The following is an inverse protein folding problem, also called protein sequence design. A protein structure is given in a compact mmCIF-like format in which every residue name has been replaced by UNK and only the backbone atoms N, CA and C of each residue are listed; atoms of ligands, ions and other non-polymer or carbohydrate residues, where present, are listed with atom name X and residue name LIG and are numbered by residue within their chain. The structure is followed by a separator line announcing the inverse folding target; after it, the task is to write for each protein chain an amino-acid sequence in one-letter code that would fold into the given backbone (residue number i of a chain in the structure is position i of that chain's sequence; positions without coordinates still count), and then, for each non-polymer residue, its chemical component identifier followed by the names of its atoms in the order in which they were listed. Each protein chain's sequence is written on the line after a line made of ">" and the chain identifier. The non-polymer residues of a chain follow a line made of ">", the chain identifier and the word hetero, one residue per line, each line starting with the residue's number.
data_IF_230155104140
#
_entry.id   IF_230155104140
#
_cell.length_a   1.000
_cell.length_b   1.000
_cell.length_c   1.000
_cell.angle_alpha   90.00
_cell.angle_beta   90.00
_cell.angle_gamma   90.00
#
_symmetry.space_group_name_H-M   'P 1'
#
loop_
_entity.id
_entity.type
_entity.pdbx_description
1 polymer ?
#
# COMPACT_ATOMS: atom_id res chain seq x y z
N UNK A 1 20.63 2.56 15.42
CA UNK A 1 20.99 2.79 14.31
C UNK A 1 19.24 3.19 13.42
N UNK A 2 19.31 4.79 12.76
CA UNK A 2 17.52 4.74 12.61
C UNK A 2 17.48 4.62 10.95
N UNK A 3 16.63 3.68 11.07
CA UNK A 3 16.52 3.04 9.58
C UNK A 3 14.64 4.17 9.07
N UNK A 4 14.67 4.35 8.09
CA UNK A 4 13.40 4.42 7.13
C UNK A 4 13.21 3.80 6.16
N UNK A 5 12.14 2.85 6.03
CA UNK A 5 12.41 1.66 5.22
C UNK A 5 10.74 2.11 4.54
N UNK A 6 10.72 2.58 3.24
CA UNK A 6 9.49 2.67 2.59
C UNK A 6 9.04 1.18 1.59
N UNK A 7 7.91 1.08 1.18
CA UNK A 7 7.22 0.45 0.04
C UNK A 7 6.53 1.38 -0.97
N UNK A 8 6.64 1.13 -1.97
CA UNK A 8 5.93 1.70 -3.18
C UNK A 8 4.48 1.52 -3.03
N UNK A 9 4.48 2.94 -2.97
CA UNK A 9 2.45 2.68 -3.05
C UNK A 9 1.36 2.24 -3.59
N UNK A 10 0.80 1.77 -3.23
CA UNK A 10 -0.40 0.76 -3.67
C UNK A 10 -1.20 1.70 -4.48
N UNK A 11 -1.29 1.46 -5.54
CA UNK A 11 -2.56 2.41 -6.40
C UNK A 11 -4.36 1.76 -6.05
N UNK A 12 -4.92 3.31 -5.28
CA UNK A 12 -6.25 2.80 -4.78
C UNK A 12 -7.46 2.66 -5.87
N UNK A 13 -7.22 1.82 -7.08
CA UNK A 13 -7.95 1.75 -7.98
C UNK A 13 -8.39 -0.26 -8.47
N UNK A 14 -7.70 -1.22 -7.28
CA UNK A 14 -8.63 -2.10 -7.23
C UNK A 14 -7.66 -3.16 -6.28
N UNK A 15 -7.90 -4.22 -6.48
CA UNK A 15 -7.47 -5.11 -5.34
C UNK A 15 -5.50 -5.55 -5.84
N UNK A 16 -5.03 -5.80 -4.95
CA UNK A 16 -3.54 -6.26 -5.23
C UNK A 16 -3.17 -7.56 -5.63
N UNK A 17 -2.48 -8.30 -6.21
CA UNK A 17 -2.16 -9.55 -6.56
C UNK A 17 -0.87 -9.90 -6.25
N UNK A 18 -0.60 -10.97 -6.03
CA UNK A 18 0.71 -11.92 -5.93
C UNK A 18 1.81 -11.07 -5.97
N UNK A 19 1.84 -10.53 -7.26
CA UNK A 19 3.17 -9.74 -7.49
C UNK A 19 3.84 -8.55 -7.22
N UNK A 20 2.85 -7.62 -6.75
CA UNK A 20 2.89 -6.88 -5.71
C UNK A 20 3.15 -7.29 -4.31
N UNK A 21 3.07 -8.28 -4.08
CA UNK A 21 3.40 -8.63 -2.48
C UNK A 21 4.61 -9.42 -2.25
N UNK A 22 4.83 -10.08 -3.58
CA UNK A 22 6.10 -10.39 -3.82
C UNK A 22 7.54 -9.31 -4.21
N UNK A 23 6.87 -8.04 -4.60
CA UNK A 23 8.04 -7.22 -5.05
C UNK A 23 8.07 -6.25 -4.31
N UNK A 24 7.02 -5.52 -4.00
CA UNK A 24 7.56 -4.40 -2.59
C UNK A 24 7.06 -4.62 -1.23
N UNK A 25 6.21 -5.04 -1.00
CA UNK A 25 5.41 -5.06 0.49
C UNK A 25 6.26 -6.37 1.39
N UNK A 26 6.09 -7.39 1.18
CA UNK A 26 6.48 -9.16 1.68
C UNK A 26 8.54 -8.71 2.27
N UNK A 27 9.35 -8.07 0.81
CA UNK A 27 10.65 -8.26 1.24
C UNK A 27 10.75 -6.65 2.33
N UNK A 28 10.38 -5.84 2.26
CA UNK A 28 10.12 -4.70 3.26
C UNK A 28 9.60 -4.78 4.58
N UNK A 29 8.77 -5.32 4.25
CA UNK A 29 8.70 -5.78 5.96
C UNK A 29 9.31 -7.06 6.65
N UNK A 30 10.03 -7.92 5.61
CA UNK A 30 11.00 -8.86 6.21
C UNK A 30 12.09 -8.30 6.56
N UNK A 31 12.75 -7.38 5.41
CA UNK A 31 13.94 -6.49 6.42
C UNK A 31 13.46 -5.62 7.30
N UNK A 32 12.70 -5.57 7.57
CA UNK A 32 12.08 -4.07 8.78
C UNK A 32 11.63 -4.91 9.86
N UNK A 33 11.27 -6.30 10.10
CA UNK A 33 11.61 -7.25 11.40
C UNK A 33 12.77 -7.54 11.70
N UNK A 34 13.75 -8.22 10.42
CA UNK A 34 14.91 -8.02 10.85
C UNK A 34 15.78 -7.13 11.46
N UNK A 35 15.71 -5.42 10.81
CA UNK A 35 16.07 -4.28 11.63
C UNK A 35 16.08 -4.08 12.87
N UNK A 36 14.53 -4.38 13.45
CA UNK A 36 14.11 -4.59 14.87
C UNK A 36 15.09 -5.63 15.67
N UNK A 37 15.10 -6.30 14.84
CA UNK A 37 15.60 -7.42 15.73
C UNK A 37 17.11 -7.13 16.03
N UNK A 38 17.71 -6.34 15.09
CA UNK A 38 19.17 -6.11 15.64
C UNK A 38 19.65 -4.65 15.88
N UNK A 39 18.24 -4.73 16.56
CA UNK A 39 17.89 -3.32 17.83
C UNK A 39 17.99 -1.82 17.00
N UNK A 40 18.00 -1.45 15.65
CA UNK A 40 17.79 -0.77 15.08
C UNK A 40 16.08 0.40 15.28
N UNK A 41 16.51 1.29 15.34
CA UNK A 41 14.98 2.49 15.32
C UNK A 41 14.70 2.26 13.91
N UNK A 42 13.24 1.91 13.85
CA UNK A 42 12.57 1.69 12.26
C UNK A 42 11.65 2.40 12.10
N UNK A 43 11.36 3.04 10.92
CA UNK A 43 9.51 3.70 10.60
C UNK A 43 9.65 3.31 9.36
N UNK A 44 9.23 2.04 9.23
CA UNK A 44 8.49 1.50 8.08
C UNK A 44 7.19 1.92 7.66
N UNK A 45 7.08 2.33 6.50
CA UNK A 45 5.92 3.44 6.39
C UNK A 45 5.70 3.01 4.72
N UNK A 46 3.89 2.93 4.38
CA UNK A 46 3.46 3.50 3.03
C UNK A 46 1.84 3.71 3.05
N UNK A 47 1.33 3.95 1.80
CA UNK A 47 -0.37 3.92 1.76
C UNK A 47 -0.08 3.75 0.54
N UNK A 48 -1.93 4.39 0.37
CA UNK A 48 -2.45 4.62 -0.98
C UNK A 48 -2.07 5.39 -1.75
N UNK A 49 -1.69 5.19 -3.03
CA UNK A 49 -1.51 6.71 -3.89
C UNK A 49 -3.11 6.28 -4.79
N UNK A 50 -3.75 7.97 -4.70
CA UNK A 50 -4.82 8.39 -4.46
C UNK A 50 -5.16 8.85 -5.79
N UNK A 51 -4.73 9.27 -7.08
CA UNK A 51 -4.47 10.54 -7.79
C UNK A 51 -3.83 9.55 -9.14
N UNK A 52 -4.84 10.60 -10.01
CA UNK A 52 -4.26 10.23 -11.47
C UNK A 52 -5.27 9.84 -12.30
N UNK A 53 -5.27 9.33 -13.74
CA UNK A 53 -6.28 9.22 -14.59
C UNK A 53 -7.11 7.58 -14.60
N UNK A 54 -6.30 6.84 -13.96
CA UNK A 54 -6.37 5.50 -14.23
C UNK A 54 -7.62 5.50 -12.86
N UNK A 55 -7.74 6.05 -11.26
CA UNK A 55 -8.74 6.29 -10.72
C UNK A 55 -9.60 7.10 -11.40
N UNK A 56 -9.82 7.77 -11.95
CA UNK A 56 -10.97 8.79 -12.25
C UNK A 56 -11.30 7.51 -13.56
N UNK A 57 -11.07 7.10 -14.23
CA UNK A 57 -11.42 6.01 -14.93
C UNK A 57 -12.23 5.40 -14.57
N UNK A 58 -12.09 4.68 -13.44
CA UNK A 58 -12.09 3.09 -12.75
C UNK A 58 -13.24 3.72 -11.71
N UNK A 59 -13.20 5.11 -11.49
CA UNK A 59 -14.48 5.75 -10.32
C UNK A 59 -15.59 5.82 -11.08
N UNK A 60 -15.62 6.36 -12.52
CA UNK A 60 -16.15 6.43 -13.63
C UNK A 60 -17.35 5.46 -14.22
N UNK A 61 -16.46 3.68 -14.44
CA UNK A 61 -16.65 2.87 -14.78
C UNK A 61 -17.52 2.14 -13.61
N UNK A 62 -16.93 2.53 -12.13
CA UNK A 62 -17.55 2.25 -10.81
C UNK A 62 -19.02 2.89 -10.62
N UNK A 63 -19.59 3.62 -11.00
CA UNK A 63 -20.37 4.57 -10.74
C UNK A 63 -20.24 5.79 -9.48
N UNK A 64 -19.25 5.97 -8.92
CA UNK A 64 -18.34 6.39 -8.33
C UNK A 64 -18.31 7.86 -7.98
N UNK A 65 -18.40 8.58 -6.85
CA UNK A 65 -17.08 9.34 -6.74
C UNK A 65 -15.53 9.47 -7.33
N UNK A 66 -14.90 10.07 -7.44
CA UNK A 66 -13.05 9.85 -7.30
C UNK A 66 -12.91 9.58 -5.67
N UNK A 67 -13.20 10.38 -4.61
CA UNK A 67 -12.93 10.28 -3.21
C UNK A 67 -13.57 8.83 -2.91
N UNK A 68 -15.10 8.71 -2.90
CA UNK A 68 -15.54 7.37 -2.63
C UNK A 68 -14.42 5.94 -3.17
N UNK A 69 -14.52 6.05 -4.31
CA UNK A 69 -13.52 4.79 -4.95
C UNK A 69 -12.88 4.73 -4.03
N UNK A 70 -11.31 5.85 -3.75
CA UNK A 70 -10.07 5.65 -3.55
C UNK A 70 -10.48 5.63 -1.78
N UNK A 71 -11.54 5.97 -0.85
CA UNK A 71 -11.66 5.47 0.62
C UNK A 71 -12.25 4.04 0.38
N UNK A 72 -13.11 3.64 -0.68
CA UNK A 72 -13.25 2.14 -0.55
C UNK A 72 -12.17 1.27 -1.07
N UNK A 73 -11.30 1.43 -1.69
CA UNK A 73 -9.71 0.96 -1.81
C UNK A 73 -8.79 0.79 -1.39
N UNK A 74 -8.42 2.32 -0.50
CA UNK A 74 -7.40 2.30 0.52
C UNK A 74 -8.50 1.36 1.83
N UNK A 75 -9.50 0.96 2.05
CA UNK A 75 -9.90 0.24 2.97
C UNK A 75 -9.70 -1.11 2.86
N UNK A 76 -9.87 -2.02 1.65
CA UNK A 76 -9.78 -3.23 0.60
C UNK A 76 -8.03 -3.10 1.42
N UNK A 77 -7.36 -1.93 0.86
CA UNK A 77 -5.59 -2.25 0.88
C UNK A 77 -5.27 -2.43 2.03
N UNK A 78 -5.60 -1.60 3.20
CA UNK A 78 -5.57 -2.05 4.76
C UNK A 78 -5.98 -3.40 5.18
N UNK A 79 -7.31 -3.57 4.99
CA UNK A 79 -7.40 -4.79 5.30
C UNK A 79 -6.86 -6.33 4.83
N UNK A 80 -6.63 -5.85 3.57
CA UNK A 80 -5.28 -6.76 2.76
C UNK A 80 -4.08 -7.12 3.96
N UNK A 81 -3.40 -5.87 4.32
CA UNK A 81 -2.01 -5.89 4.65
C UNK A 81 -2.03 -6.21 6.65
N UNK A 82 -3.31 -6.11 7.13
CA UNK A 82 -3.89 -6.50 8.16
C UNK A 82 -4.11 -7.76 8.48
N UNK A 83 -4.00 -8.32 7.64
CA UNK A 83 -4.24 -10.06 7.44
C UNK A 83 -3.25 -10.75 7.78
#
# INVERSE_FOLDING_TARGET
>A
MKVLITAALPYANGPLHFGHIAGAYLPADCYARFQRLLGSDVLYICGSDEHGVAITLSAEMGGRTQKEHVNHFHKVLQDFFEK
#
